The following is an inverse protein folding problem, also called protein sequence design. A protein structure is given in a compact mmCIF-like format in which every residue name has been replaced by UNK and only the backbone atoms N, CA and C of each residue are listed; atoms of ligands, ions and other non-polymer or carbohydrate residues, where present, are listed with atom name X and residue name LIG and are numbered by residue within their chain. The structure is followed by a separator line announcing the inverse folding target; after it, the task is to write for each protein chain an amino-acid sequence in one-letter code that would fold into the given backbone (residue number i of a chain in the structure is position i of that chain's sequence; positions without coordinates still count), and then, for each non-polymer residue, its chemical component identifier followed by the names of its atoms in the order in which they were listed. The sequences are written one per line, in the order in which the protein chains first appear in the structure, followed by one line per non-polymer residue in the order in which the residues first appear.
data_IF_280585997185
#
_entry.id   IF_280585997185
#
_cell.length_a   1.000
_cell.length_b   1.000
_cell.length_c   1.000
_cell.angle_alpha   90.00
_cell.angle_beta   90.00
_cell.angle_gamma   90.00
#
_symmetry.space_group_name_H-M   'P 1'
#
loop_
_entity.id
_entity.type
_entity.pdbx_description
1 polymer ?
#
# COMPACT_ATOMS: atom_id res chain seq x y z
N UNK A 1 4.80 16.28 -61.89
CA UNK A 1 5.04 14.75 -62.51
C UNK A 1 3.91 14.03 -62.21
N UNK A 2 3.16 13.73 -63.40
CA UNK A 2 2.37 12.87 -63.26
C UNK A 2 2.54 11.94 -63.77
N UNK A 3 2.10 10.32 -63.41
CA UNK A 3 2.48 9.41 -64.54
C UNK A 3 2.49 8.17 -63.68
N UNK A 4 1.76 6.55 -63.60
CA UNK A 4 1.28 6.58 -64.64
C UNK A 4 -0.16 4.86 -64.02
N UNK A 5 -1.44 5.30 -64.60
CA UNK A 5 -2.69 4.54 -64.84
C UNK A 5 -1.92 2.68 -65.31
N UNK A 6 -2.03 2.04 -64.66
CA UNK A 6 -3.10 0.50 -65.77
C UNK A 6 -3.52 -0.46 -65.12
N UNK A 7 -5.03 -0.76 -64.86
CA UNK A 7 -5.56 -1.87 -64.50
C UNK A 7 -5.44 -2.74 -66.25
N UNK A 8 -5.55 -4.42 -65.70
CA UNK A 8 -6.54 -5.29 -64.66
C UNK A 8 -6.02 -6.62 -64.48
N UNK A 9 -6.39 -7.52 -63.72
CA UNK A 9 -6.27 -8.84 -63.92
C UNK A 9 -7.43 -10.04 -63.41
N UNK A 10 -7.72 -10.22 -64.18
CA UNK A 10 -9.07 -11.57 -63.77
C UNK A 10 -8.33 -12.81 -63.28
N UNK A 11 -8.66 -13.52 -62.82
CA UNK A 11 -9.05 -14.78 -63.01
C UNK A 11 -9.29 -15.81 -61.89
N UNK A 12 -10.78 -16.53 -62.36
CA UNK A 12 -11.28 -17.44 -61.51
C UNK A 12 -10.07 -18.81 -61.20
N UNK A 13 -10.94 -19.97 -60.49
CA UNK A 13 -10.83 -21.03 -60.23
C UNK A 13 -9.47 -20.94 -59.28
N UNK A 14 -8.97 -22.11 -58.57
CA UNK A 14 -9.48 -23.35 -58.14
C UNK A 14 -9.62 -24.12 -56.42
N UNK A 15 -10.71 -24.70 -56.37
CA UNK A 15 -10.95 -25.17 -55.12
C UNK A 15 -9.88 -26.43 -54.90
N UNK A 16 -9.43 -26.20 -54.35
CA UNK A 16 -8.61 -27.68 -53.12
C UNK A 16 -8.93 -27.60 -51.47
N UNK A 17 -10.29 -27.90 -51.71
CA UNK A 17 -10.22 -28.68 -50.32
C UNK A 17 -9.10 -29.72 -49.34
N UNK A 18 -8.23 -29.04 -48.88
CA UNK A 18 -7.56 -29.49 -47.85
C UNK A 18 -8.38 -29.75 -46.42
N UNK A 19 -9.16 -31.09 -46.12
CA UNK A 19 -9.56 -31.79 -45.18
C UNK A 19 -8.17 -31.28 -43.80
N UNK A 20 -8.09 -30.73 -43.24
CA UNK A 20 -7.21 -30.71 -42.02
C UNK A 20 -7.99 -30.90 -40.92
N UNK A 21 -8.76 -32.74 -40.50
CA UNK A 21 -8.95 -32.90 -38.95
C UNK A 21 -7.76 -32.73 -37.97
N UNK A 22 -8.15 -31.42 -37.15
CA UNK A 22 -7.70 -31.39 -35.97
C UNK A 22 -7.99 -32.34 -34.83
N UNK A 23 -7.44 -33.36 -34.88
CA UNK A 23 -8.14 -33.60 -33.31
C UNK A 23 -7.18 -33.18 -32.21
N UNK A 24 -8.09 -32.51 -31.96
CA UNK A 24 -7.33 -32.19 -30.14
C UNK A 24 -8.06 -33.18 -29.80
N UNK A 25 -6.91 -33.97 -29.00
CA UNK A 25 -6.74 -34.08 -27.68
C UNK A 25 -7.48 -33.21 -26.56
N UNK A 26 -8.74 -33.42 -26.29
CA UNK A 26 -8.88 -32.86 -24.99
C UNK A 26 -8.27 -33.85 -23.67
N UNK A 27 -7.46 -33.27 -22.92
CA UNK A 27 -7.14 -34.29 -22.18
C UNK A 27 -8.12 -33.53 -20.97
N UNK A 28 -8.42 -34.26 -20.85
CA UNK A 28 -9.35 -34.14 -19.05
C UNK A 28 -8.30 -34.23 -18.33
N UNK A 29 -8.27 -33.41 -17.03
CA UNK A 29 -8.05 -33.73 -15.70
C UNK A 29 -6.76 -33.32 -15.42
N UNK A 30 -6.73 -31.95 -14.95
CA UNK A 30 -5.63 -31.57 -13.63
C UNK A 30 -6.62 -31.07 -12.83
N UNK A 31 -7.02 -31.68 -11.27
CA UNK A 31 -7.46 -30.90 -9.89
C UNK A 31 -6.29 -30.57 -9.63
N UNK A 32 -6.29 -28.83 -10.29
CA UNK A 32 -5.69 -27.98 -9.34
C UNK A 32 -6.68 -27.88 -8.08
N UNK A 33 -5.77 -28.70 -6.97
CA UNK A 33 -6.28 -28.18 -5.82
C UNK A 33 -6.35 -26.43 -5.66
N UNK A 34 -7.10 -25.67 -5.16
CA UNK A 34 -7.26 -24.47 -4.81
C UNK A 34 -5.46 -23.62 -4.74
N UNK A 35 -5.14 -23.18 -5.33
CA UNK A 35 -3.50 -22.82 -4.78
C UNK A 35 -4.05 -22.23 -3.42
N UNK A 36 -3.04 -22.55 -2.79
CA UNK A 36 -2.92 -22.15 -0.76
C UNK A 36 -3.60 -20.59 -0.99
N UNK A 37 -4.82 -20.68 -0.31
CA UNK A 37 -5.53 -19.59 -0.04
C UNK A 37 -4.09 -18.73 0.96
N UNK A 38 -4.06 -17.69 0.67
CA UNK A 38 -3.49 -16.72 1.52
C UNK A 38 -4.35 -16.66 2.85
N UNK A 39 -3.65 -16.84 4.06
CA UNK A 39 -4.64 -16.79 5.22
C UNK A 39 -5.21 -15.40 4.80
N UNK A 40 -7.06 -15.97 5.00
CA UNK A 40 -8.08 -14.57 4.86
C UNK A 40 -7.76 -14.10 6.25
N UNK A 41 -7.21 -12.72 6.09
CA UNK A 41 -7.59 -11.47 7.43
C UNK A 41 -9.32 -11.63 8.19
N UNK A 42 -8.71 -12.44 9.05
CA UNK A 42 -10.12 -12.02 10.51
C UNK A 42 -10.80 -11.18 10.96
N UNK A 43 -11.95 -10.91 11.29
CA UNK A 43 -12.18 -9.94 11.66
C UNK A 43 -11.86 -9.92 13.53
N UNK A 44 -11.36 -8.69 14.25
CA UNK A 44 -10.82 -9.12 15.19
C UNK A 44 -11.20 -7.47 16.01
N UNK A 45 -11.22 -7.26 17.28
CA UNK A 45 -11.21 -6.02 17.61
C UNK A 45 -9.48 -6.47 18.75
N UNK A 46 -8.55 -5.79 17.99
CA UNK A 46 -7.22 -5.96 18.87
C UNK A 46 -6.57 -4.48 18.98
N UNK A 47 -6.60 -3.88 19.85
CA UNK A 47 -6.11 -2.79 20.39
C UNK A 47 -4.01 -3.09 20.93
N UNK A 48 -3.43 -2.25 20.05
CA UNK A 48 -2.01 -2.58 20.27
C UNK A 48 -1.63 -1.32 20.94
N UNK A 49 -0.49 -1.41 21.22
CA UNK A 49 0.20 -0.34 22.36
C UNK A 49 1.48 0.13 21.75
N UNK A 50 1.50 1.00 21.17
CA UNK A 50 2.93 1.70 20.13
C UNK A 50 3.87 2.70 21.15
N UNK A 51 5.18 2.72 21.52
CA UNK A 51 5.75 3.05 22.01
C UNK A 51 6.60 3.80 21.54
N UNK A 52 6.99 4.90 21.96
CA UNK A 52 9.03 5.35 21.01
C UNK A 52 9.35 6.16 21.90
N UNK A 53 11.27 6.56 21.20
CA UNK A 53 11.79 7.29 22.36
C UNK A 53 11.30 9.18 21.87
N UNK A 54 11.17 9.66 22.85
CA UNK A 54 10.60 11.34 22.71
C UNK A 54 12.08 11.76 21.23
N UNK A 55 11.66 12.41 20.85
CA UNK A 55 12.59 13.72 19.48
C UNK A 55 13.39 14.20 20.36
N UNK A 56 14.71 14.66 20.36
CA UNK A 56 15.25 15.60 21.43
C UNK A 56 14.92 17.31 20.57
N UNK A 57 14.04 17.17 19.36
CA UNK A 57 13.62 18.63 18.62
C UNK A 57 13.18 19.36 19.84
N UNK A 58 13.02 20.62 20.06
CA UNK A 58 12.12 21.04 21.31
C UNK A 58 10.78 20.97 20.51
N UNK A 59 10.73 21.60 19.55
CA UNK A 59 9.64 22.20 18.87
C UNK A 59 8.96 20.96 18.57
N UNK A 60 8.86 19.76 18.70
CA UNK A 60 8.03 18.54 18.55
C UNK A 60 7.40 18.37 20.14
N UNK A 61 8.05 19.00 20.73
CA UNK A 61 7.63 18.95 22.35
C UNK A 61 6.87 20.39 22.72
N UNK A 62 6.55 21.16 21.63
CA UNK A 62 6.05 22.22 22.16
C UNK A 62 4.84 22.90 21.26
N UNK A 63 3.63 24.12 21.79
CA UNK A 63 2.39 23.95 21.05
C UNK A 63 2.54 23.79 19.55
N UNK A 64 1.87 23.52 18.79
CA UNK A 64 1.54 22.66 17.46
C UNK A 64 2.70 21.75 16.92
N UNK A 65 3.30 21.05 17.90
CA UNK A 65 4.06 19.82 17.86
C UNK A 65 3.36 18.79 18.13
N UNK A 66 4.30 17.39 17.77
CA UNK A 66 3.38 16.46 18.01
C UNK A 66 4.00 15.08 17.24
N UNK A 67 3.42 13.82 17.45
CA UNK A 67 3.64 12.75 16.36
C UNK A 67 2.37 12.27 15.65
N UNK A 68 2.88 11.78 14.44
CA UNK A 68 1.57 11.05 13.85
C UNK A 68 2.12 9.63 13.76
N UNK A 69 1.37 8.47 14.23
CA UNK A 69 1.55 7.29 14.27
C UNK A 69 0.82 6.84 13.03
N UNK A 70 1.54 5.82 11.76
CA UNK A 70 0.83 5.49 10.74
C UNK A 70 0.70 3.83 11.03
N UNK A 71 -0.18 3.67 9.97
CA UNK A 71 -0.09 1.85 10.20
C UNK A 71 -0.80 1.56 9.09
N UNK A 72 -0.62 -0.03 8.92
CA UNK A 72 -1.14 -0.31 7.50
C UNK A 72 -0.92 -1.71 7.03
N UNK A 73 -1.46 -2.45 6.74
CA UNK A 73 -1.64 -4.32 6.40
C UNK A 73 -0.15 -4.42 5.13
N UNK A 74 0.05 -3.28 4.50
CA UNK A 74 1.06 -3.45 3.45
C UNK A 74 2.28 -2.88 3.68
N UNK A 75 3.64 -4.04 3.73
CA UNK A 75 4.62 -3.83 4.03
C UNK A 75 5.39 -2.35 2.98
N UNK A 76 6.07 -1.89 3.68
CA UNK A 76 7.10 -0.55 2.87
C UNK A 76 5.86 0.25 2.17
N UNK A 77 4.46 0.53 2.76
CA UNK A 77 3.87 2.15 2.49
C UNK A 77 4.61 3.04 2.61
N UNK A 78 4.41 4.05 1.82
CA UNK A 78 4.03 5.86 2.08
C UNK A 78 3.41 6.03 2.57
N UNK A 79 3.48 6.93 3.86
CA UNK A 79 2.52 7.69 4.47
C UNK A 79 1.06 8.30 4.16
N UNK A 80 1.71 8.65 2.47
CA UNK A 80 0.30 9.18 1.78
C UNK A 80 -0.32 7.66 0.71
N UNK A 81 -0.30 6.46 0.98
CA UNK A 81 -0.38 5.48 0.28
C UNK A 81 -2.08 5.28 1.19
N UNK A 82 -3.14 4.92 -0.01
CA UNK A 82 -4.30 4.95 0.32
C UNK A 82 -4.29 3.71 1.41
N UNK A 83 -5.43 3.54 2.09
CA UNK A 83 -5.70 2.68 2.84
C UNK A 83 -4.85 2.36 4.67
N UNK A 84 -3.68 3.38 3.95
CA UNK A 84 -3.01 3.85 5.39
C UNK A 84 -3.75 4.72 6.40
N UNK A 85 -3.84 4.20 7.89
CA UNK A 85 -4.21 4.44 8.74
C UNK A 85 -3.33 5.54 9.72
N UNK A 86 -3.99 6.59 10.17
CA UNK A 86 -3.49 7.55 11.04
C UNK A 86 -3.56 7.91 12.59
N UNK A 87 -3.23 7.88 13.45
CA UNK A 87 -2.81 8.34 14.58
C UNK A 87 -2.50 9.43 15.07
N UNK A 88 -3.42 11.15 15.69
CA UNK A 88 -2.37 12.32 15.37
C UNK A 88 -2.14 11.79 17.58
N UNK A 89 -0.78 12.69 17.79
CA UNK A 89 -0.31 12.27 18.76
C UNK A 89 0.15 13.71 19.67
N UNK A 90 -0.80 14.87 19.53
CA UNK A 90 -0.20 16.33 19.68
C UNK A 90 0.49 16.17 21.23
N UNK A 91 1.08 17.80 21.52
CA UNK A 91 1.80 18.45 22.31
C UNK A 91 0.03 18.12 23.35
N UNK A 92 0.51 17.94 24.59
CA UNK A 92 -0.82 18.53 25.52
C UNK A 92 -0.34 19.48 26.63
N UNK A 93 0.08 20.16 26.01
CA UNK A 93 0.77 21.09 26.84
C UNK A 93 1.26 21.11 28.19
N UNK A 94 2.29 20.24 28.23
CA UNK A 94 2.79 19.68 29.37
C UNK A 94 4.30 19.25 28.44
N UNK A 95 4.11 17.72 27.65
CA UNK A 95 4.83 17.45 27.05
C UNK A 95 4.25 16.73 25.42
N UNK A 96 4.81 16.42 25.08
CA UNK A 96 4.42 15.70 23.81
C UNK A 96 4.18 14.13 23.70
N UNK A 97 3.03 13.31 24.03
CA UNK A 97 3.04 11.98 24.47
C UNK A 97 3.78 11.18 23.54
N UNK A 98 4.33 10.00 24.02
CA UNK A 98 5.22 9.04 23.02
C UNK A 98 4.45 7.58 23.05
N UNK A 99 3.05 7.77 23.25
CA UNK A 99 2.06 6.51 23.31
C UNK A 99 1.22 6.38 22.34
N UNK A 100 0.74 5.72 21.79
CA UNK A 100 -0.41 5.59 21.14
C UNK A 100 -1.09 4.38 21.16
N UNK A 101 -2.54 4.31 21.11
CA UNK A 101 -3.53 3.18 20.65
C UNK A 101 -3.76 3.23 19.44
N UNK A 102 -3.45 2.24 18.97
CA UNK A 102 -4.30 1.96 17.65
C UNK A 102 -5.11 0.79 17.84
N UNK A 103 -6.14 0.90 16.74
CA UNK A 103 -7.47 -0.11 17.43
C UNK A 103 -7.46 -0.81 15.34
N UNK A 104 -6.89 -2.09 15.85
CA UNK A 104 -7.04 -2.97 14.58
C UNK A 104 -8.16 -3.80 14.49
N UNK A 105 -8.76 -4.20 13.24
CA UNK A 105 -10.06 -4.90 13.22
C UNK A 105 -9.69 -5.80 12.06
N UNK A 106 -8.32 -6.10 12.32
CA UNK A 106 -8.24 -7.25 11.11
C UNK A 106 -7.23 -7.84 11.64
N UNK A 107 -6.59 -9.60 11.56
CA UNK A 107 -5.73 -10.33 12.25
C UNK A 107 -4.51 -10.21 11.10
N UNK A 108 -3.79 -10.19 10.73
CA UNK A 108 -2.75 -10.42 10.29
C UNK A 108 -1.13 -9.77 10.98
N UNK A 109 -0.54 -9.08 9.40
CA UNK A 109 0.76 -8.82 9.96
C UNK A 109 0.54 -7.29 10.04
N UNK A 110 0.30 -6.13 10.59
CA UNK A 110 1.16 -5.04 10.33
C UNK A 110 1.82 -4.11 10.66
N UNK A 111 2.01 -3.29 9.97
CA UNK A 111 3.52 -2.42 9.76
C UNK A 111 3.28 -1.06 10.12
N UNK A 112 3.95 -0.34 11.32
CA UNK A 112 3.75 0.67 11.82
C UNK A 112 4.95 1.81 11.42
N UNK A 113 4.76 3.10 11.01
CA UNK A 113 5.67 4.28 11.06
C UNK A 113 5.69 5.38 12.43
N UNK A 114 6.38 5.92 12.51
CA UNK A 114 5.76 7.33 13.45
C UNK A 114 6.65 8.16 12.90
N UNK A 115 6.09 9.46 13.03
CA UNK A 115 6.72 10.67 12.24
C UNK A 115 6.62 11.70 13.42
N UNK A 116 7.61 12.63 13.76
CA UNK A 116 7.12 13.89 14.27
C UNK A 116 7.02 15.03 13.49
N UNK A 117 6.20 16.01 14.12
CA UNK A 117 5.78 17.31 13.23
C UNK A 117 5.83 18.52 14.36
N UNK A 118 6.21 19.55 13.32
CA UNK A 118 6.49 20.82 14.05
C UNK A 118 5.29 21.54 13.11
N UNK A 119 4.51 22.36 13.51
CA UNK A 119 3.57 23.50 13.13
C UNK A 119 4.48 25.02 13.23
N UNK A 120 5.06 24.90 13.91
CA UNK A 120 6.13 26.02 14.00
C UNK A 120 6.61 26.25 13.35
N UNK A 121 6.88 27.63 12.37
CA UNK A 121 7.30 28.11 11.40
C UNK A 121 8.57 28.14 11.68
N UNK A 122 9.65 27.87 10.80
CA UNK A 122 11.70 28.63 11.37
C UNK A 122 11.52 29.93 10.98
N UNK A 123 12.67 30.57 11.66
CA UNK A 123 12.50 32.26 11.34
C UNK A 123 12.47 32.17 9.78
N UNK A 124 11.55 32.78 8.78
CA UNK A 124 11.74 33.15 7.17
C UNK A 124 10.94 32.01 6.56
N UNK A 125 10.49 31.22 7.48
CA UNK A 125 9.53 29.86 6.46
C UNK A 125 8.36 30.32 6.27
N UNK A 126 7.11 29.74 5.45
CA UNK A 126 5.86 29.28 5.65
C UNK A 126 5.44 28.04 5.55
N UNK A 127 5.38 27.75 6.80
CA UNK A 127 4.68 26.35 7.42
C UNK A 127 5.73 25.62 8.54
N UNK A 128 4.91 24.17 8.97
CA UNK A 128 5.57 23.10 9.46
C UNK A 128 5.99 22.60 8.98
N UNK A 129 6.67 21.69 9.67
CA UNK A 129 8.17 20.95 9.32
C UNK A 129 7.78 19.49 10.07
N UNK A 130 7.93 18.25 9.44
CA UNK A 130 7.62 16.71 9.24
C UNK A 130 8.80 16.03 9.07
N UNK A 131 9.58 15.34 10.36
CA UNK A 131 10.30 14.64 10.29
C UNK A 131 10.40 13.17 9.26
N UNK A 132 11.56 12.80 8.69
CA UNK A 132 11.47 11.38 8.43
C UNK A 132 11.03 10.46 9.13
N UNK A 133 10.07 9.53 8.49
CA UNK A 133 9.53 8.69 9.25
C UNK A 133 10.19 7.23 10.16
N UNK A 134 9.99 6.85 10.61
CA UNK A 134 11.00 5.83 11.74
C UNK A 134 11.20 4.58 11.01
N UNK A 135 12.20 3.56 11.32
CA UNK A 135 11.99 2.23 10.56
C UNK A 135 10.45 1.48 11.09
N UNK A 136 10.48 0.58 9.84
CA UNK A 136 8.69 0.52 10.27
C UNK A 136 9.54 -1.00 10.92
N UNK A 137 7.92 -0.76 12.31
CA UNK A 137 8.23 -2.32 12.68
C UNK A 137 6.70 -2.79 12.24
N UNK A 138 7.01 -4.44 12.17
CA UNK A 138 5.92 -5.27 12.17
C UNK A 138 5.53 -6.37 13.51
N UNK A 139 3.80 -6.34 13.70
CA UNK A 139 3.25 -6.52 14.61
C UNK A 139 2.37 -7.49 13.89
N UNK A 140 2.52 -8.71 14.77
CA UNK A 140 1.12 -9.78 14.39
C UNK A 140 0.37 -9.74 15.02
N UNK A 141 -0.91 -9.46 14.65
CA UNK A 141 -2.11 -9.63 15.59
C UNK A 141 -2.67 -11.11 14.79
N UNK A 142 -2.26 -12.21 16.36
CA UNK A 142 -3.14 -13.01 15.71
C UNK A 142 -5.01 -13.13 15.68
N UNK A 143 -5.48 -14.48 14.97
CA UNK A 143 -6.64 -14.54 14.75
C UNK A 143 -7.01 -15.24 16.05
N UNK A 144 -8.37 -15.56 16.38
CA UNK A 144 -8.84 -15.25 17.57
C UNK A 144 -9.26 -17.70 17.27
#
# INVERSE_FOLDING_TARGET
MPGYRFLPGRSAGLLISLLATLVLAACSGGGGSPPPQAPVPVAVNATVTVNWTASPDAEVNAMGGGYRVYYSSNAGFALTDAGVQMVDVPYNGMATPTTAQLNINLSGTWYIKVVAYSALTPPGGNGGSVSTPTTQLAVVVPAP
#
